data_IF_057885210127
#
_entry.id   IF_057885210127
#
_cell.length_a   1.000
_cell.length_b   1.000
_cell.length_c   1.000
_cell.angle_alpha   90.00
_cell.angle_beta   90.00
_cell.angle_gamma   90.00
#
_symmetry.space_group_name_H-M   'P 1'
#
loop_
_entity.id
_entity.type
_entity.pdbx_description
1 polymer ?
#
# COMPACT_ATOMS: atom_id res chain seq x y z
N UNK A 1 -27.59 -35.68 35.50
CA UNK A 1 -28.11 -36.55 33.93
C UNK A 1 -26.81 -36.64 33.05
N UNK A 2 -26.66 -37.50 32.96
CA UNK A 2 -25.40 -38.48 32.33
C UNK A 2 -24.81 -37.53 30.30
N UNK A 3 -24.06 -36.29 31.27
CA UNK A 3 -22.83 -36.05 29.97
C UNK A 3 -21.40 -36.51 30.13
N UNK A 4 -20.74 -37.16 30.98
CA UNK A 4 -19.56 -37.37 31.10
C UNK A 4 -18.98 -38.86 30.29
N UNK A 5 -20.12 -39.68 29.99
CA UNK A 5 -19.32 -40.96 29.51
C UNK A 5 -19.26 -41.13 27.97
N UNK A 6 -19.72 -39.64 27.12
CA UNK A 6 -20.01 -39.34 25.81
C UNK A 6 -18.52 -38.84 25.31
N UNK A 7 -18.26 -37.75 26.05
CA UNK A 7 -17.32 -36.88 25.75
C UNK A 7 -16.00 -37.19 25.27
N UNK A 8 -15.97 -38.54 26.80
CA UNK A 8 -14.17 -38.96 27.16
C UNK A 8 -14.43 -40.31 25.93
N UNK A 9 -15.29 -41.12 26.19
CA UNK A 9 -15.53 -42.13 24.99
C UNK A 9 -15.37 -41.59 23.40
N UNK A 10 -15.89 -40.42 23.17
CA UNK A 10 -15.55 -39.83 21.80
C UNK A 10 -14.62 -39.38 21.38
N UNK A 11 -13.42 -38.32 22.56
CA UNK A 11 -12.12 -37.97 21.96
C UNK A 11 -11.09 -39.37 22.06
N UNK A 12 -11.72 -40.27 22.64
CA UNK A 12 -10.82 -42.08 22.58
C UNK A 12 -11.10 -42.66 20.91
N UNK A 13 -12.30 -42.63 20.74
CA UNK A 13 -12.81 -42.71 19.15
C UNK A 13 -11.87 -41.83 18.14
N UNK A 14 -12.15 -40.89 18.50
CA UNK A 14 -11.67 -39.87 17.36
C UNK A 14 -10.10 -39.90 17.32
N UNK A 15 -9.22 -40.12 18.12
CA UNK A 15 -7.93 -40.77 18.21
C UNK A 15 -7.75 -41.86 17.32
N UNK A 16 -8.15 -43.39 17.83
CA UNK A 16 -8.15 -44.42 17.71
C UNK A 16 -8.44 -44.69 16.00
N UNK A 17 -9.87 -44.23 16.02
CA UNK A 17 -10.18 -44.49 14.57
C UNK A 17 -10.43 -43.31 13.35
N UNK A 18 -9.49 -42.15 13.50
CA UNK A 18 -8.84 -41.44 12.70
C UNK A 18 -7.64 -41.09 12.89
N UNK A 19 -7.10 -40.47 14.02
CA UNK A 19 -5.56 -40.02 13.77
C UNK A 19 -4.98 -40.88 13.91
N UNK A 20 -4.70 -42.35 14.36
CA UNK A 20 -3.85 -43.62 14.72
C UNK A 20 -3.96 -44.03 13.27
N UNK A 21 -4.98 -44.62 13.09
CA UNK A 21 -5.77 -45.07 11.78
C UNK A 21 -4.84 -44.21 10.34
N UNK A 22 -5.27 -42.91 10.13
CA UNK A 22 -4.55 -42.53 9.07
C UNK A 22 -3.16 -42.00 8.93
N UNK A 23 -2.10 -42.48 10.39
CA UNK A 23 -0.73 -41.84 10.61
C UNK A 23 -0.31 -42.21 9.29
N UNK A 24 -0.34 -43.75 9.60
CA UNK A 24 1.09 -44.48 8.67
C UNK A 24 0.68 -44.55 6.86
N UNK A 25 -0.94 -44.98 6.65
CA UNK A 25 -1.22 -44.57 5.40
C UNK A 25 -0.83 -42.68 4.40
N UNK A 26 -1.28 -42.25 5.29
CA UNK A 26 -0.67 -40.59 5.07
C UNK A 26 0.69 -40.42 4.92
N UNK A 27 1.74 -41.18 5.83
CA UNK A 27 3.44 -40.89 5.56
C UNK A 27 3.37 -41.57 4.33
N UNK A 28 3.63 -42.83 3.97
CA UNK A 28 3.58 -43.46 3.28
C UNK A 28 3.24 -43.29 1.61
N UNK A 29 1.93 -42.40 1.80
CA UNK A 29 1.40 -41.73 0.48
C UNK A 29 2.81 -40.62 0.04
N UNK A 30 2.88 -39.94 1.05
CA UNK A 30 2.93 -38.23 0.99
C UNK A 30 5.28 -38.54 0.60
N UNK A 31 5.98 -39.05 1.62
CA UNK A 31 7.33 -40.16 1.07
C UNK A 31 7.47 -39.78 -0.17
N UNK A 32 7.16 -40.18 -1.16
CA UNK A 32 7.74 -40.82 -2.37
C UNK A 32 7.49 -39.42 -3.28
N UNK A 33 6.65 -38.29 -2.80
CA UNK A 33 6.41 -37.52 -3.56
C UNK A 33 7.44 -36.46 -3.39
N UNK A 34 7.91 -36.10 -2.06
CA UNK A 34 8.85 -35.32 -1.54
C UNK A 34 10.01 -35.24 -1.22
N UNK A 35 10.46 -36.64 -1.61
CA UNK A 35 11.74 -37.49 -1.25
C UNK A 35 11.88 -38.41 -2.70
N UNK A 36 12.25 -37.89 -3.93
CA UNK A 36 12.63 -38.47 -5.00
C UNK A 36 13.85 -38.59 -5.08
N UNK A 37 14.32 -40.38 -5.13
CA UNK A 37 15.51 -40.99 -5.07
C UNK A 37 16.29 -40.10 -3.73
N UNK A 38 16.18 -40.24 -2.55
CA UNK A 38 17.13 -39.46 -1.30
C UNK A 38 17.79 -38.80 -1.09
N UNK A 39 17.04 -37.68 -2.23
CA UNK A 39 17.60 -36.13 -2.48
C UNK A 39 17.02 -35.11 -1.59
N UNK A 40 16.23 -35.52 -1.30
CA UNK A 40 15.14 -34.41 -0.33
C UNK A 40 14.89 -33.46 -1.59
N UNK A 41 14.73 -33.31 -2.84
CA UNK A 41 15.43 -32.51 -3.67
C UNK A 41 13.41 -31.71 -4.35
N UNK A 42 12.82 -32.04 -3.52
CA UNK A 42 10.98 -32.04 -3.43
C UNK A 42 10.30 -31.46 -2.47
N UNK A 43 11.58 -31.52 -1.33
CA UNK A 43 11.04 -31.52 0.07
C UNK A 43 10.98 -29.65 0.32
N UNK A 44 9.44 -28.92 0.67
CA UNK A 44 9.38 -28.15 0.62
C UNK A 44 9.76 -27.24 1.55
N UNK A 45 10.36 -26.14 1.65
CA UNK A 45 11.33 -25.23 2.59
C UNK A 45 10.06 -25.06 3.97
N UNK A 46 9.47 -24.89 4.18
CA UNK A 46 7.81 -25.03 4.85
C UNK A 46 6.31 -26.01 4.86
N UNK A 47 6.51 -26.48 5.99
CA UNK A 47 4.86 -27.54 5.58
C UNK A 47 3.75 -26.58 6.72
N UNK A 48 2.58 -26.55 6.66
CA UNK A 48 1.35 -26.19 7.00
C UNK A 48 0.59 -27.42 7.15
N UNK A 49 0.32 -28.43 8.84
CA UNK A 49 -0.08 -29.24 8.82
C UNK A 49 -1.49 -28.70 10.11
N UNK A 50 -2.29 -29.49 9.55
CA UNK A 50 -3.34 -29.84 10.53
C UNK A 50 -3.16 -30.66 11.86
N UNK A 51 -3.14 -30.44 13.31
CA UNK A 51 -3.08 -31.13 14.36
C UNK A 51 -3.54 -32.87 14.50
N UNK A 52 -4.41 -33.13 13.62
CA UNK A 52 -4.87 -34.37 13.28
C UNK A 52 -4.17 -35.19 12.68
N UNK A 53 -3.27 -34.54 11.62
CA UNK A 53 -2.54 -35.18 10.63
C UNK A 53 -1.01 -35.51 11.33
N UNK A 54 -0.75 -36.55 11.83
CA UNK A 54 0.33 -36.84 12.75
C UNK A 54 1.40 -37.86 11.43
N UNK A 55 0.77 -38.20 11.10
CA UNK A 55 1.61 -38.77 9.77
C UNK A 55 2.35 -37.82 9.02
N UNK A 56 2.00 -36.72 8.70
CA UNK A 56 2.69 -35.31 8.04
C UNK A 56 3.30 -35.07 8.43
N UNK A 57 3.32 -34.77 10.30
CA UNK A 57 4.03 -34.42 10.93
C UNK A 57 5.25 -35.14 11.40
N UNK A 58 5.01 -36.65 11.08
CA UNK A 58 5.83 -37.67 11.46
C UNK A 58 7.08 -37.89 9.79
N UNK A 59 6.72 -37.49 8.86
CA UNK A 59 6.77 -36.99 7.65
C UNK A 59 7.91 -35.99 7.43
N UNK A 60 7.19 -34.77 8.36
CA UNK A 60 8.22 -33.67 8.43
C UNK A 60 9.73 -33.73 9.02
N UNK A 61 9.60 -34.17 10.15
CA UNK A 61 10.44 -35.35 11.09
C UNK A 61 11.69 -35.66 10.61
N UNK A 62 11.17 -36.83 9.49
CA UNK A 62 11.97 -37.40 9.13
C UNK A 62 13.00 -36.56 7.59
N UNK A 63 12.00 -36.10 7.07
CA UNK A 63 12.68 -34.78 6.04
C UNK A 63 13.39 -33.80 6.56
N UNK A 64 13.53 -33.57 7.93
CA UNK A 64 13.58 -32.55 8.54
C UNK A 64 13.19 -30.89 7.89
N UNK A 65 12.11 -31.10 7.88
CA UNK A 65 11.76 -30.09 7.04
C UNK A 65 10.54 -28.94 8.35
N UNK A 66 11.11 -27.69 8.45
CA UNK A 66 9.80 -27.08 9.64
C UNK A 66 8.75 -27.17 9.39
N UNK A 67 7.80 -26.71 9.78
CA UNK A 67 6.44 -27.21 10.37
C UNK A 67 5.56 -26.23 11.22
N UNK A 68 4.51 -25.44 10.44
CA UNK A 68 3.64 -25.00 11.38
C UNK A 68 2.35 -25.73 11.48
N UNK A 69 1.66 -25.85 12.77
CA UNK A 69 0.78 -26.64 13.47
C UNK A 69 -0.40 -25.70 12.62
N UNK A 70 -1.44 -26.25 12.50
CA UNK A 70 -2.84 -25.47 12.56
C UNK A 70 -3.74 -26.18 13.73
N UNK A 71 -4.61 -25.56 14.74
CA UNK A 71 -4.74 -25.74 15.52
C UNK A 71 -6.40 -25.40 15.61
N UNK A 72 -7.77 -26.08 15.56
CA UNK A 72 -8.47 -25.78 16.06
C UNK A 72 -8.70 -24.63 17.33
N UNK A 73 -8.26 -25.08 18.43
CA UNK A 73 -8.30 -24.41 19.74
C UNK A 73 -7.34 -25.16 20.28
N UNK A 74 -6.84 -24.16 21.41
CA UNK A 74 -5.91 -24.88 23.02
C UNK A 74 -6.05 -25.96 22.90
N UNK A 75 -5.69 -26.78 22.49
CA UNK A 75 -5.72 -28.32 22.89
C UNK A 75 -5.09 -28.27 23.51
N UNK A 76 -4.92 -29.09 25.01
CA UNK A 76 -4.47 -29.64 25.73
C UNK A 76 -4.03 -28.22 26.64
N UNK A 77 -2.92 -28.65 27.77
CA UNK A 77 -2.28 -27.49 28.32
C UNK A 77 -1.05 -26.85 27.76
N UNK A 78 -1.38 -26.27 26.74
CA UNK A 78 -0.22 -25.50 26.07
C UNK A 78 0.08 -24.53 26.28
N UNK A 79 -0.37 -23.68 27.29
CA UNK A 79 0.49 -22.58 28.21
C UNK A 79 0.02 -22.53 29.75
N UNK A 80 -0.10 -23.74 30.22
CA UNK A 80 0.22 -23.70 31.78
C UNK A 80 -0.75 -23.02 32.48
N UNK A 81 -2.05 -23.78 31.69
CA UNK A 81 -3.29 -23.00 32.06
C UNK A 81 -3.94 -23.00 33.79
N UNK A 82 -4.24 -21.97 34.10
CA UNK A 82 -4.69 -21.58 35.74
C UNK A 82 -5.42 -22.67 36.13
N UNK A 83 -5.63 -23.04 37.51
CA UNK A 83 -6.87 -24.32 37.67
C UNK A 83 -7.74 -24.23 37.94
N UNK A 84 -7.95 -22.90 37.30
CA UNK A 84 -9.33 -22.07 37.04
C UNK A 84 -10.23 -21.81 35.92
N UNK A 85 -8.96 -22.11 34.80
CA UNK A 85 -9.83 -21.98 33.45
C UNK A 85 -9.79 -23.77 33.32
N UNK A 86 -11.13 -23.78 32.56
CA UNK A 86 -11.55 -25.01 32.00
C UNK A 86 -10.70 -25.47 31.26
N UNK A 87 -10.31 -26.64 31.63
CA UNK A 87 -9.51 -27.49 30.56
C UNK A 87 -9.76 -28.15 29.52
N UNK A 88 -9.39 -28.41 28.44
CA UNK A 88 -10.06 -29.04 27.13
C UNK A 88 -10.66 -30.47 27.23
N UNK A 89 -11.57 -30.71 26.70
CA UNK A 89 -12.40 -31.92 26.76
C UNK A 89 -13.16 -31.96 27.89
N UNK A 90 -13.19 -30.57 29.03
CA UNK A 90 -14.18 -31.05 30.37
C UNK A 90 -15.55 -30.30 29.78
N UNK A 91 -15.92 -29.86 29.42
CA UNK A 91 -16.73 -28.91 28.76
C UNK A 91 -17.77 -27.80 29.73
N UNK A 92 -16.67 -27.15 30.50
CA UNK A 92 -17.15 -26.65 31.80
C UNK A 92 -16.49 -24.84 31.55
N UNK A 93 -17.28 -23.93 32.16
CA UNK A 93 -17.18 -22.55 31.59
C UNK A 93 -16.56 -21.71 32.83
N UNK A 94 -15.93 -20.94 33.05
CA UNK A 94 -15.22 -20.27 34.13
C UNK A 94 -15.95 -20.22 35.15
N UNK A 95 -16.86 -20.50 35.28
CA UNK A 95 -18.01 -20.15 36.33
C UNK A 95 -18.32 -21.61 36.93
N UNK A 96 -17.07 -22.24 37.70
CA UNK A 96 -17.10 -24.10 38.28
C UNK A 96 -17.28 -23.86 39.57
N UNK A 97 -18.19 -25.22 40.00
CA UNK A 97 -18.41 -25.30 41.14
C UNK A 97 -17.18 -25.78 41.60
N UNK A 98 -17.19 -25.77 43.11
CA UNK A 98 -15.69 -26.43 43.62
C UNK A 98 -15.68 -28.16 42.79
N UNK A 99 -16.75 -28.30 42.72
CA UNK A 99 -16.96 -29.69 42.25
C UNK A 99 -16.14 -29.65 40.62
N UNK A 100 -16.93 -29.09 40.10
CA UNK A 100 -16.45 -28.34 38.55
C UNK A 100 -14.51 -28.52 38.66
N UNK A 101 -14.35 -27.78 39.72
CA UNK A 101 -12.45 -27.35 39.70
C UNK A 101 -12.32 -28.55 40.35
N UNK A 102 -13.04 -29.38 40.78
CA UNK A 102 -12.09 -30.80 41.08
C UNK A 102 -11.82 -31.53 39.66
N UNK A 103 -13.34 -31.90 39.50
CA UNK A 103 -12.61 -32.55 38.15
C UNK A 103 -12.18 -31.67 36.91
N UNK A 104 -12.12 -30.57 37.41
CA UNK A 104 -11.06 -30.23 36.15
C UNK A 104 -9.65 -30.10 35.92
N UNK A 105 -9.12 -30.09 37.24
CA UNK A 105 -8.22 -30.97 37.45
C UNK A 105 -7.92 -32.25 37.53
N UNK A 106 -8.52 -32.89 37.29
CA UNK A 106 -8.95 -34.30 37.18
C UNK A 106 -8.97 -35.05 35.90
N UNK A 107 -9.89 -34.71 35.22
CA UNK A 107 -10.31 -35.15 33.60
C UNK A 107 -8.53 -34.76 32.53
N UNK A 108 -8.21 -34.11 32.59
CA UNK A 108 -6.85 -33.94 31.69
C UNK A 108 -6.11 -35.14 31.73
N UNK A 109 -5.93 -35.70 32.99
CA UNK A 109 -5.03 -36.67 33.65
C UNK A 109 -5.43 -38.06 33.53
N UNK A 110 -6.76 -38.44 33.84
CA UNK A 110 -7.47 -39.50 33.06
C UNK A 110 -7.78 -39.59 31.63
N UNK A 111 -7.50 -38.16 31.08
CA UNK A 111 -7.45 -38.72 29.42
C UNK A 111 -6.41 -38.89 28.99
N UNK A 112 -5.58 -38.54 29.30
CA UNK A 112 -4.10 -38.53 29.48
C UNK A 112 -3.44 -40.10 29.60
N UNK A 113 -3.87 -41.27 30.61
CA UNK A 113 -4.13 -41.98 30.83
C UNK A 113 -4.85 -42.94 29.19
N UNK A 114 -5.73 -42.68 29.28
CA UNK A 114 -6.72 -43.50 28.46
C UNK A 114 -6.24 -42.81 27.04
N UNK A 115 -5.41 -41.87 26.84
CA UNK A 115 -4.96 -42.03 25.32
C UNK A 115 -3.63 -42.67 25.13
N UNK A 116 -2.85 -43.10 26.28
CA UNK A 116 -1.86 -44.45 26.71
C UNK A 116 -1.70 -44.92 25.05
N UNK A 117 -2.45 -45.84 24.80
CA UNK A 117 -2.75 -47.09 24.33
C UNK A 117 -2.61 -46.60 23.21
N UNK A 118 -3.49 -45.39 22.07
CA UNK A 118 -3.55 -45.33 20.69
C UNK A 118 -1.86 -43.83 20.86
N UNK A 119 -1.37 -44.02 21.93
CA UNK A 119 -0.16 -43.39 21.32
C UNK A 119 1.15 -44.42 21.62
N UNK A 120 1.17 -45.10 22.03
CA UNK A 120 1.72 -46.46 22.43
C UNK A 120 1.62 -46.82 20.73
N UNK A 121 0.52 -46.93 19.95
CA UNK A 121 0.44 -47.42 18.48
C UNK A 121 1.42 -46.49 17.56
N UNK A 122 1.12 -45.26 17.54
CA UNK A 122 1.95 -44.16 17.04
C UNK A 122 3.53 -44.03 17.38
N UNK A 123 4.12 -44.59 18.75
CA UNK A 123 5.34 -44.75 18.93
C UNK A 123 5.79 -45.77 18.10
N UNK A 124 5.13 -47.32 18.08
CA UNK A 124 5.50 -48.23 17.00
C UNK A 124 5.78 -48.22 16.16
N UNK A 125 4.66 -47.35 15.14
CA UNK A 125 5.18 -46.62 14.04
C UNK A 125 6.69 -45.51 13.57
N UNK A 126 6.89 -44.62 14.54
CA UNK A 126 7.49 -43.89 14.98
C UNK A 126 9.10 -45.00 15.28
N UNK A 127 8.14 -45.85 15.93
CA UNK A 127 10.19 -46.89 15.94
C UNK A 127 10.03 -47.45 14.72
N UNK A 128 9.45 -47.60 13.79
CA UNK A 128 9.63 -47.88 12.61
C UNK A 128 10.21 -46.99 11.39
N UNK A 129 10.03 -46.15 11.59
CA UNK A 129 10.48 -44.92 10.78
C UNK A 129 11.97 -44.39 11.53
N UNK A 130 12.45 -44.83 12.68
CA UNK A 130 13.44 -44.52 13.17
C UNK A 130 13.56 -42.71 13.86
N UNK A 131 12.30 -42.38 14.05
CA UNK A 131 11.73 -40.86 14.55
C UNK A 131 12.00 -41.58 16.56
N UNK A 132 11.95 -40.50 17.18
CA UNK A 132 12.09 -40.67 18.25
C UNK A 132 10.36 -40.83 18.85
N UNK A 133 10.27 -41.31 20.11
CA UNK A 133 8.85 -41.78 20.48
C UNK A 133 8.16 -40.39 21.17
N UNK A 134 6.80 -40.34 21.78
CA UNK A 134 6.32 -38.89 21.80
C UNK A 134 5.85 -39.95 23.60
N UNK A 135 6.87 -39.28 24.52
CA UNK A 135 6.60 -39.16 25.84
C UNK A 135 5.16 -38.49 26.67
N UNK A 136 4.34 -37.67 25.76
CA UNK A 136 3.50 -36.95 26.50
C UNK A 136 2.82 -36.54 25.20
N UNK A 137 1.54 -36.27 24.99
CA UNK A 137 0.63 -35.69 24.56
C UNK A 137 1.40 -34.21 24.05
N UNK A 138 1.88 -33.82 24.78
CA UNK A 138 2.59 -32.63 24.65
C UNK A 138 3.40 -32.37 23.51
N UNK A 139 3.93 -33.76 23.56
CA UNK A 139 5.23 -33.86 22.55
C UNK A 139 4.63 -33.74 21.23
N UNK A 140 3.10 -33.39 20.91
CA UNK A 140 2.75 -32.96 19.36
C UNK A 140 3.06 -31.63 18.94
N UNK A 141 3.71 -30.77 20.24
CA UNK A 141 3.28 -29.65 19.79
C UNK A 141 5.15 -29.09 20.20
N UNK A 142 5.65 -30.16 20.39
CA UNK A 142 7.12 -30.00 20.80
C UNK A 142 7.92 -29.10 19.40
N UNK A 143 8.60 -28.07 19.70
CA UNK A 143 9.61 -27.62 18.32
C UNK A 143 8.31 -27.02 17.13
N UNK A 144 6.98 -27.03 17.39
CA UNK A 144 6.17 -26.23 15.84
C UNK A 144 5.90 -24.99 16.49
N UNK A 145 5.81 -23.99 15.70
CA UNK A 145 4.78 -22.90 15.63
C UNK A 145 3.77 -23.27 15.31
N UNK A 146 2.39 -22.78 16.25
CA UNK A 146 1.19 -23.24 16.38
C UNK A 146 -0.09 -21.79 16.25
N UNK A 147 -0.23 -22.19 14.85
CA UNK A 147 -1.23 -21.21 14.78
C UNK A 147 -3.24 -21.23 15.08
N UNK A 148 -3.02 -20.92 15.78
CA UNK A 148 -4.49 -21.34 16.82
C UNK A 148 -5.90 -20.70 15.78
N UNK A 149 -6.81 -21.20 15.05
CA UNK A 149 -8.01 -20.55 14.76
C UNK A 149 -9.24 -20.52 15.25
N UNK A 150 -8.75 -19.30 16.19
CA UNK A 150 -9.59 -18.74 17.17
C UNK A 150 -8.92 -17.10 17.65
N UNK A 151 -9.51 -16.69 18.42
CA UNK A 151 -8.89 -15.13 19.21
C UNK A 151 -9.61 -15.18 20.59
N UNK A 152 -8.59 -14.07 20.79
CA UNK A 152 -8.72 -13.43 22.09
C UNK A 152 -10.23 -13.08 22.36
N UNK A 153 -10.38 -13.56 23.39
CA UNK A 153 -12.22 -12.99 23.87
C UNK A 153 -13.38 -14.24 23.21
N UNK A 154 -12.61 -15.05 22.58
CA UNK A 154 -13.33 -16.39 21.93
C UNK A 154 -12.97 -17.10 23.24
N UNK A 155 -11.55 -17.44 23.18
CA UNK A 155 -10.80 -18.39 24.18
C UNK A 155 -10.38 -17.45 25.68
N UNK A 156 -11.09 -18.35 26.81
CA UNK A 156 -10.58 -18.07 28.29
C UNK A 156 -9.01 -17.23 28.33
N UNK A 157 -8.93 -16.64 28.91
CA UNK A 157 -7.54 -15.92 29.06
C UNK A 157 -6.83 -16.65 29.92
N UNK A 158 -5.85 -16.85 29.26
CA UNK A 158 -4.17 -17.47 30.00
C UNK A 158 -3.14 -16.93 29.31
N UNK A 159 -1.91 -17.02 29.98
CA UNK A 159 -0.85 -17.37 29.62
C UNK A 159 -0.91 -18.45 28.59
N UNK A 160 0.05 -17.60 27.06
CA UNK A 160 0.30 -18.80 26.07
C UNK A 160 2.12 -19.03 25.61
N UNK A 161 2.47 -20.06 25.71
CA UNK A 161 3.93 -19.99 24.75
C UNK A 161 3.67 -19.05 23.73
N UNK A 162 5.59 -18.37 23.83
CA UNK A 162 5.66 -17.51 22.48
C UNK A 162 5.11 -18.27 21.02
N UNK A 163 5.69 -19.91 21.18
CA UNK A 163 5.34 -20.22 19.71
C UNK A 163 4.04 -20.54 19.71
N UNK A 164 2.84 -19.81 19.87
CA UNK A 164 1.67 -19.92 19.60
C UNK A 164 1.34 -18.72 19.29
N UNK A 165 0.29 -18.67 18.39
CA UNK A 165 -0.56 -16.91 17.73
C UNK A 165 -1.83 -17.38 17.46
N UNK A 166 -2.41 -16.69 18.36
CA UNK A 166 -3.94 -17.01 17.75
C UNK A 166 -4.19 -15.77 16.35
N UNK A 167 -4.58 -16.32 15.36
CA UNK A 167 -5.03 -15.82 14.05
C UNK A 167 -6.18 -16.00 13.68
N UNK A 168 -7.24 -15.95 14.87
CA UNK A 168 -8.67 -16.13 14.09
C UNK A 168 -8.89 -17.19 12.90
N UNK A 169 -10.80 -16.94 12.26
CA UNK A 169 -10.61 -18.17 11.41
C UNK A 169 -9.77 -17.90 10.44
N UNK A 170 -9.24 -18.96 9.52
CA UNK A 170 -9.05 -19.26 7.73
C UNK A 170 -9.67 -19.15 7.49
N UNK A 171 -10.65 -18.15 7.02
CA UNK A 171 -11.00 -17.79 5.60
C UNK A 171 -10.69 -17.54 4.14
N UNK A 172 -11.22 -18.07 3.49
CA UNK A 172 -11.07 -18.22 1.67
C UNK A 172 -10.99 -16.54 1.51
N UNK A 173 -9.75 -15.75 1.18
CA UNK A 173 -9.95 -14.62 0.81
C UNK A 173 -11.32 -14.67 -0.04
N UNK A 174 -12.22 -13.55 0.06
CA UNK A 174 -13.84 -13.73 -0.97
C UNK A 174 -13.19 -13.09 -2.36
N UNK A 175 -13.47 -14.00 -3.30
CA UNK A 175 -12.29 -13.82 -4.60
C UNK A 175 -13.37 -12.64 -5.63
N UNK A 176 -12.21 -11.76 -5.86
CA UNK A 176 -12.86 -10.90 -6.17
C UNK A 176 -13.27 -11.09 -8.27
N UNK A 177 -14.49 -10.89 -8.72
CA UNK A 177 -14.63 -11.32 -10.05
C UNK A 177 -14.03 -10.00 -10.98
N UNK A 178 -13.88 -10.02 -11.64
CA UNK A 178 -13.12 -8.91 -12.48
C UNK A 178 -14.07 -9.09 -14.05
N UNK A 179 -14.51 -7.80 -14.38
CA UNK A 179 -15.33 -7.90 -15.54
C UNK A 179 -13.48 -7.08 -16.56
N UNK A 180 -12.78 -7.80 -17.72
CA UNK A 180 -12.54 -6.82 -18.50
C UNK A 180 -12.91 -6.35 -19.59
N UNK A 181 -12.99 -5.20 -19.73
CA UNK A 181 -12.99 -4.81 -21.28
C UNK A 181 -12.25 -4.34 -22.29
N UNK A 182 -11.56 -5.47 -23.18
CA UNK A 182 -10.54 -5.31 -23.58
C UNK A 182 -10.24 -5.38 -25.27
N UNK A 183 -10.14 -4.63 -25.66
CA UNK A 183 -10.02 -4.82 -27.53
C UNK A 183 -9.34 -6.07 -28.12
N UNK A 184 -9.96 -6.15 -29.10
CA UNK A 184 -9.45 -7.89 -29.85
C UNK A 184 -7.95 -7.93 -29.85
N UNK A 185 -7.27 -6.69 -30.45
CA UNK A 185 -6.14 -6.55 -30.87
C UNK A 185 -5.14 -6.95 -29.64
N UNK A 186 -5.66 -6.55 -28.34
CA UNK A 186 -4.58 -6.80 -27.37
C UNK A 186 -4.94 -8.21 -26.49
N UNK A 187 -6.13 -8.98 -26.90
CA UNK A 187 -5.70 -10.06 -26.25
C UNK A 187 -5.10 -11.52 -26.13
N UNK A 188 -4.06 -11.04 -27.55
CA UNK A 188 -2.43 -12.13 -27.73
C UNK A 188 -1.99 -12.22 -26.43
N UNK A 189 -1.65 -11.34 -25.27
CA UNK A 189 -1.24 -10.75 -23.96
C UNK A 189 -1.92 -11.77 -23.29
N UNK A 190 -3.23 -12.13 -23.22
CA UNK A 190 -3.92 -12.98 -22.27
C UNK A 190 -2.95 -14.30 -22.07
N UNK A 191 -3.00 -15.31 -21.11
CA UNK A 191 -2.64 -16.26 -20.52
C UNK A 191 -4.14 -17.70 -21.75
N UNK A 192 -3.49 -18.31 -22.31
CA UNK A 192 -4.75 -19.79 -23.16
C UNK A 192 -5.60 -20.41 -22.18
N UNK A 193 -5.73 -20.26 -20.67
CA UNK A 193 -6.60 -20.43 -19.58
C UNK A 193 -6.85 -19.36 -18.64
N UNK A 194 -8.27 -18.82 -19.02
CA UNK A 194 -8.46 -17.36 -18.14
C UNK A 194 -9.29 -17.99 -16.91
N UNK A 195 -9.02 -17.71 -15.74
CA UNK A 195 -9.35 -18.02 -14.24
C UNK A 195 -11.21 -17.60 -14.17
N UNK A 196 -11.96 -18.67 -13.67
CA UNK A 196 -13.40 -18.40 -13.65
C UNK A 196 -13.58 -17.15 -13.22
N UNK A 197 -13.05 -16.78 -12.51
CA UNK A 197 -12.95 -15.11 -11.64
C UNK A 197 -13.05 -14.10 -12.42
N UNK A 198 -12.41 -14.08 -13.88
CA UNK A 198 -12.16 -12.99 -15.24
C UNK A 198 -13.04 -13.44 -15.81
N UNK A 199 -14.20 -12.41 -16.80
CA UNK A 199 -14.74 -12.35 -17.78
C UNK A 199 -14.18 -11.14 -18.67
N UNK A 200 -14.03 -11.66 -20.12
CA UNK A 200 -13.54 -10.44 -20.83
C UNK A 200 -14.42 -10.47 -21.52
N UNK A 201 -14.23 -9.29 -22.60
CA UNK A 201 -15.46 -8.92 -22.93
C UNK A 201 -15.17 -7.41 -23.83
N UNK A 202 -15.53 -7.57 -25.40
CA UNK A 202 -14.74 -6.74 -26.56
C UNK A 202 -15.37 -5.16 -26.54
N UNK A 203 -14.82 -4.37 -26.82
CA UNK A 203 -15.61 -3.31 -26.78
C UNK A 203 -17.02 -3.00 -27.44
N UNK A 204 -16.95 -3.89 -28.69
CA UNK A 204 -18.08 -3.57 -29.65
C UNK A 204 -19.25 -4.75 -29.06
N UNK A 205 -19.39 -4.89 -27.79
CA UNK A 205 -19.95 -5.34 -27.25
C UNK A 205 -21.47 -4.94 -27.25
N UNK A 206 -22.68 -5.37 -27.22
CA UNK A 206 -23.65 -4.59 -26.80
C UNK A 206 -24.34 -4.14 -25.27
N UNK A 207 -23.57 -4.14 -24.39
CA UNK A 207 -23.10 -3.46 -22.99
C UNK A 207 -22.74 -2.31 -22.96
N UNK A 208 -23.45 -1.26 -22.71
CA UNK A 208 -23.47 -0.10 -22.44
C UNK A 208 -22.44 -0.28 -21.00
N UNK A 209 -20.91 1.30 -21.01
CA UNK A 209 -20.49 1.30 -19.96
C UNK A 209 -21.36 1.78 -18.39
N UNK A 210 -22.25 1.97 -18.67
CA UNK A 210 -22.90 2.71 -18.28
C UNK A 210 -24.29 1.92 -17.52
N UNK A 211 -24.36 1.09 -18.06
CA UNK A 211 -24.99 -0.20 -17.70
C UNK A 211 -24.81 -1.28 -16.70
N UNK A 212 -22.84 -1.42 -17.11
CA UNK A 212 -21.87 -2.36 -16.26
C UNK A 212 -21.81 -1.33 -14.85
N UNK A 213 -21.80 -0.28 -15.43
CA UNK A 213 -21.31 0.64 -13.57
C UNK A 213 -22.49 0.83 -13.05
N UNK A 214 -23.62 0.83 -13.62
CA UNK A 214 -25.03 0.79 -12.73
C UNK A 214 -25.20 -0.33 -11.73
N UNK A 215 -24.44 -1.12 -12.28
CA UNK A 215 -24.86 -2.82 -11.57
C UNK A 215 -23.94 -2.80 -10.56
N UNK A 216 -25.33 -3.61 -9.29
CA UNK A 216 -24.99 -3.40 -8.06
C UNK A 216 -23.57 -4.32 -7.82
N UNK A 217 -23.09 -5.41 -8.56
CA UNK A 217 -21.95 -6.13 -8.00
C UNK A 217 -20.69 -5.33 -8.64
N UNK A 218 -20.71 -4.16 -9.22
CA UNK A 218 -19.39 -3.61 -9.88
C UNK A 218 -19.65 -2.98 -8.61
N UNK A 219 -18.24 -2.62 -7.85
CA UNK A 219 -18.14 -2.60 -6.55
C UNK A 219 -16.98 -1.00 -6.42
N UNK A 220 -15.88 -1.23 -7.98
CA UNK A 220 -14.82 -0.28 -8.12
C UNK A 220 -14.66 -0.16 -9.64
N UNK A 221 -13.51 0.52 -10.19
CA UNK A 221 -13.28 0.43 -11.36
C UNK A 221 -11.89 0.76 -11.23
N UNK A 222 -11.35 0.09 -12.18
CA UNK A 222 -9.75 0.29 -13.17
C UNK A 222 -9.89 0.92 -13.80
N UNK A 223 -9.63 2.39 -14.08
CA UNK A 223 -9.56 2.99 -14.91
C UNK A 223 -8.33 3.95 -15.54
N UNK A 224 -8.18 3.88 -16.68
CA UNK A 224 -6.75 4.99 -17.17
C UNK A 224 -6.82 6.57 -16.92
N UNK A 225 -8.13 6.77 -16.64
CA UNK A 225 -8.94 8.12 -15.97
C UNK A 225 -8.89 9.26 -17.49
N UNK A 226 -9.77 8.40 -19.04
CA UNK A 226 -10.19 9.53 -19.21
C UNK A 226 -10.93 10.45 -18.83
N UNK A 227 -11.58 11.31 -18.72
CA UNK A 227 -12.25 12.39 -18.66
C UNK A 227 -13.71 11.72 -18.19
N UNK A 228 -14.24 11.33 -19.19
CA UNK A 228 -15.89 10.77 -18.95
C UNK A 228 -16.10 9.64 -18.69
N UNK A 229 -15.12 8.74 -18.50
CA UNK A 229 -15.01 7.59 -18.01
C UNK A 229 -15.23 7.35 -16.43
N UNK A 230 -14.17 8.45 -15.77
CA UNK A 230 -13.95 8.75 -14.73
C UNK A 230 -15.26 9.74 -13.80
N UNK A 231 -16.24 10.26 -14.58
CA UNK A 231 -17.14 11.08 -14.09
C UNK A 231 -18.67 9.78 -14.60
N UNK A 232 -18.43 9.15 -15.68
CA UNK A 232 -19.34 7.63 -15.43
C UNK A 232 -19.41 7.27 -13.88
N UNK A 233 -18.19 6.62 -13.58
CA UNK A 233 -17.99 6.03 -12.42
C UNK A 233 -18.25 6.94 -11.65
N UNK A 234 -17.78 7.78 -10.83
CA UNK A 234 -18.17 8.69 -9.75
C UNK A 234 -19.63 8.96 -9.85
N UNK A 235 -20.30 9.10 -11.02
CA UNK A 235 -21.85 9.56 -10.97
C UNK A 235 -22.54 7.77 -10.34
N UNK A 236 -22.17 6.62 -10.54
CA UNK A 236 -22.83 5.72 -10.65
C UNK A 236 -22.24 5.21 -9.32
N UNK A 237 -21.65 6.42 -7.87
CA UNK A 237 -20.75 6.13 -6.57
C UNK A 237 -19.72 4.98 -6.39
N UNK A 238 -18.61 4.62 -7.85
CA UNK A 238 -17.91 3.37 -7.81
C UNK A 238 -16.63 4.43 -7.96
N UNK A 239 -15.76 3.88 -6.39
CA UNK A 239 -14.43 4.85 -6.35
C UNK A 239 -13.63 4.17 -7.43
N UNK A 240 -12.26 4.79 -7.85
CA UNK A 240 -11.82 4.18 -8.84
C UNK A 240 -10.15 4.14 -8.52
N UNK A 241 -9.81 2.90 -8.95
CA UNK A 241 -8.22 3.20 -9.50
C UNK A 241 -7.61 3.55 -10.69
N UNK A 242 -6.70 4.25 -10.43
CA UNK A 242 -6.74 5.14 -11.31
C UNK A 242 -4.95 4.89 -11.80
N UNK A 243 -4.90 4.59 -13.34
CA UNK A 243 -3.55 4.02 -14.07
C UNK A 243 -3.26 5.23 -15.19
N UNK A 244 -3.11 6.31 -14.86
CA UNK A 244 -2.98 7.30 -16.62
C UNK A 244 -2.02 7.12 -16.89
N UNK A 245 -2.19 7.20 -18.24
CA UNK A 245 -1.19 6.93 -19.66
C UNK A 245 -0.84 8.10 -20.09
N UNK A 246 -1.33 9.44 -20.51
CA UNK A 246 -1.18 10.65 -21.35
C UNK A 246 -2.08 11.52 -21.21
N UNK A 247 -2.05 12.68 -21.72
CA UNK A 247 -2.79 14.28 -22.23
C UNK A 247 -3.22 14.48 -20.72
N UNK A 248 -4.79 14.34 -20.53
CA UNK A 248 -5.59 14.85 -19.42
C UNK A 248 -5.42 13.66 -18.34
N UNK A 249 -5.21 12.22 -18.48
CA UNK A 249 -5.45 11.59 -17.77
C UNK A 249 -4.73 11.88 -16.01
N UNK A 250 -3.53 12.05 -16.33
CA UNK A 250 -3.19 12.38 -15.32
C UNK A 250 -3.79 13.34 -14.14
N UNK A 251 -4.21 14.40 -15.10
CA UNK A 251 -4.86 15.58 -13.82
C UNK A 251 -5.96 15.03 -13.39
N UNK A 252 -6.93 13.79 -13.76
CA UNK A 252 -8.46 13.86 -13.74
C UNK A 252 -7.87 12.83 -12.62
N UNK A 253 -6.52 11.97 -12.56
CA UNK A 253 -6.06 11.02 -11.54
C UNK A 253 -6.25 11.57 -10.38
N UNK A 254 -5.29 12.69 -10.16
CA UNK A 254 -5.17 13.45 -8.83
C UNK A 254 -6.50 14.23 -8.86
N UNK A 255 -7.04 14.76 -9.56
CA UNK A 255 -8.36 14.41 -8.75
C UNK A 255 -9.92 13.98 -7.87
N UNK A 256 -9.18 13.15 -9.10
CA UNK A 256 -9.78 11.36 -8.33
C UNK A 256 -9.19 11.16 -7.01
N UNK A 257 -8.00 11.49 -6.69
CA UNK A 257 -7.26 11.08 -5.47
C UNK A 257 -7.84 11.85 -4.65
N UNK A 258 -7.15 13.09 -4.98
CA UNK A 258 -7.65 14.77 -3.81
C UNK A 258 -8.90 14.79 -3.36
N UNK A 259 -10.04 14.25 -4.21
CA UNK A 259 -11.33 13.66 -3.84
C UNK A 259 -11.40 12.88 -2.70
N UNK A 260 -10.44 11.66 -2.73
CA UNK A 260 -10.59 10.93 -1.48
C UNK A 260 -11.54 9.29 -2.61
N UNK A 261 -11.80 9.78 -3.75
CA UNK A 261 -12.93 8.69 -4.69
C UNK A 261 -11.96 7.82 -5.12
N UNK A 262 -10.42 7.72 -4.94
CA UNK A 262 -9.91 6.89 -5.64
C UNK A 262 -8.80 6.81 -5.39
N UNK A 263 -7.65 6.12 -5.70
CA UNK A 263 -5.86 6.01 -5.37
C UNK A 263 -5.34 5.56 -7.11
N UNK A 264 -4.09 6.18 -7.21
CA UNK A 264 -3.43 6.21 -7.96
C UNK A 264 -2.11 5.05 -8.36
N UNK A 265 -2.15 4.68 -8.63
CA UNK A 265 -0.87 3.82 -9.18
C UNK A 265 0.04 4.00 -10.45
N UNK A 266 1.45 3.99 -10.20
CA UNK A 266 2.38 4.19 -10.65
C UNK A 266 2.38 2.84 -12.05
N UNK A 267 1.94 3.16 -13.28
CA UNK A 267 2.05 2.28 -14.12
C UNK A 267 3.58 1.82 -14.18
N UNK A 268 4.50 2.25 -14.01
CA UNK A 268 6.23 1.40 -14.08
C UNK A 268 6.32 0.99 -12.79
N UNK A 269 5.36 0.88 -11.45
CA UNK A 269 5.81 -0.22 -10.62
C UNK A 269 4.82 -1.68 -10.36
N UNK A 270 3.67 -1.96 -11.40
CA UNK A 270 3.01 -2.79 -11.73
C UNK A 270 3.21 -3.80 -11.22
N UNK A 271 2.61 -4.53 -10.73
CA UNK A 271 2.97 -5.55 -9.56
C UNK A 271 1.54 -6.41 -9.43
N UNK A 272 0.88 -7.96 -9.97
CA UNK A 272 -0.03 -8.41 -8.84
C UNK A 272 -0.41 -8.07 -7.58
N UNK A 273 0.72 -8.41 -6.79
CA UNK A 273 0.43 -7.61 -5.55
C UNK A 273 -0.15 -6.56 -5.13
N UNK A 274 0.69 -5.35 -6.18
CA UNK A 274 0.60 -3.98 -5.87
C UNK A 274 -0.78 -3.62 -6.40
N UNK A 275 -1.37 -4.24 -8.19
CA UNK A 275 -2.94 -4.21 -7.93
C UNK A 275 -4.00 -4.54 -6.90
N UNK A 276 -3.39 -5.80 -6.45
CA UNK A 276 -4.12 -6.61 -5.71
C UNK A 276 -4.52 -5.96 -4.23
N UNK A 277 -3.13 -5.47 -3.64
CA UNK A 277 -3.70 -4.47 -2.78
C UNK A 277 -4.52 -3.36 -2.52
N UNK A 278 -4.56 -2.60 -3.50
CA UNK A 278 -5.03 -1.12 -4.38
C UNK A 278 -6.49 -1.67 -4.48
N UNK A 279 -7.16 -2.83 -4.74
CA UNK A 279 -8.30 -3.55 -5.16
C UNK A 279 -8.87 -3.58 -3.36
N UNK A 280 -7.79 -4.21 -2.63
CA UNK A 280 -8.23 -4.61 -1.58
C UNK A 280 -8.49 -3.16 -0.56
N UNK A 281 -7.80 -2.27 -0.40
CA UNK A 281 -7.93 -1.09 0.24
C UNK A 281 -9.38 -0.69 0.07
N UNK A 282 -9.79 -0.06 -1.51
CA UNK A 282 -10.92 -0.14 -1.80
C UNK A 282 -12.32 -0.80 -1.63
N UNK A 283 -12.16 -2.09 -1.63
CA UNK A 283 -13.13 -3.11 -1.54
C UNK A 283 -13.50 -2.93 -0.04
N UNK A 284 -12.61 -2.28 1.12
CA UNK A 284 -12.70 -2.61 2.33
C UNK A 284 -12.92 -1.45 3.29
N UNK A 285 -12.03 -0.57 2.41
CA UNK A 285 -12.54 0.94 2.81
C UNK A 285 -13.39 1.71 2.45
N UNK A 286 -14.90 2.02 2.97
CA UNK A 286 -15.84 2.53 2.59
C UNK A 286 -15.50 4.01 2.55
N UNK A 287 -14.52 4.61 3.02
CA UNK A 287 -14.58 5.98 2.92
C UNK A 287 -14.41 6.47 1.43
N UNK A 288 -13.88 5.86 0.00
CA UNK A 288 -13.48 6.08 -1.15
C UNK A 288 -15.19 5.75 -1.95
N UNK A 289 -15.70 5.08 -1.46
CA UNK A 289 -17.14 4.86 -2.03
C UNK A 289 -18.02 5.95 -1.55
N UNK A 290 -17.57 6.31 0.00
CA UNK A 290 -18.41 7.42 0.08
C UNK A 290 -18.25 9.14 -0.17
N UNK A 291 -16.80 8.87 -0.98
CA UNK A 291 -16.24 10.07 -1.41
C UNK A 291 -16.60 10.12 -2.85
N UNK A 292 -16.67 9.33 -3.59
CA UNK A 292 -17.43 8.68 -4.98
C UNK A 292 -18.31 8.89 -4.84
N UNK A 293 -19.66 8.86 -4.29
CA UNK A 293 -21.04 9.24 -4.36
C UNK A 293 -21.40 10.52 -3.91
N UNK A 294 -20.31 11.39 -2.95
CA UNK A 294 -20.27 12.50 -2.77
C UNK A 294 -19.98 13.41 -4.35
N UNK A 295 -18.80 13.38 -4.70
CA UNK A 295 -18.46 13.85 -6.02
C UNK A 295 -19.41 13.30 -6.99
N UNK A 296 -20.19 12.20 -7.37
CA UNK A 296 -21.16 11.77 -8.25
C UNK A 296 -22.35 12.95 -8.17
N UNK A 297 -22.78 12.60 -6.84
CA UNK A 297 -24.11 14.09 -6.34
C UNK A 297 -23.56 15.32 -7.29
N UNK A 298 -22.56 15.92 -6.83
CA UNK A 298 -21.41 17.08 -7.18
C UNK A 298 -21.54 17.30 -8.74
N UNK A 299 -21.36 15.99 -9.88
CA UNK A 299 -21.66 15.59 -10.96
C UNK A 299 -23.17 16.24 -11.42
N UNK A 300 -23.67 14.86 -10.67
CA UNK A 300 -25.38 15.16 -11.29
C UNK A 300 -26.14 17.02 -11.10
N UNK A 301 -25.21 17.29 -10.10
CA UNK A 301 -26.04 18.45 -9.55
C UNK A 301 -25.65 19.71 -10.17
N UNK A 302 -24.58 19.57 -11.46
CA UNK A 302 -24.10 20.35 -12.33
C UNK A 302 -25.07 20.52 -13.26
N UNK A 303 -26.40 20.07 -13.60
CA UNK A 303 -27.43 19.92 -14.28
C UNK A 303 -27.08 19.27 -15.47
N UNK A 304 -26.21 18.67 -16.09
CA UNK A 304 -26.19 17.78 -17.42
C UNK A 304 -26.52 18.43 -18.70
N UNK A 305 -27.51 17.46 -19.45
CA UNK A 305 -27.86 17.93 -20.76
C UNK A 305 -28.71 19.07 -20.76
N UNK A 306 -29.63 19.23 -19.59
CA UNK A 306 -30.44 20.70 -19.37
C UNK A 306 -30.20 21.82 -19.00
N UNK A 307 -29.08 21.83 -18.46
CA UNK A 307 -28.20 22.89 -18.27
C UNK A 307 -27.33 23.38 -19.70
N UNK A 308 -26.62 22.36 -20.23
CA UNK A 308 -26.07 22.70 -21.60
C UNK A 308 -27.17 23.39 -22.04
N UNK A 309 -28.06 22.98 -22.54
CA UNK A 309 -29.51 23.30 -23.31
C UNK A 309 -29.96 25.08 -22.91
N UNK A 310 -30.01 24.94 -21.90
CA UNK A 310 -30.23 26.29 -21.06
C UNK A 310 -28.98 27.62 -21.24
N UNK A 311 -27.77 26.57 -21.23
CA UNK A 311 -26.47 27.60 -21.96
C UNK A 311 -26.43 28.18 -23.46
N UNK A 312 -26.87 27.38 -24.52
CA UNK A 312 -26.55 27.21 -25.52
C UNK A 312 -27.92 27.90 -25.68
N UNK A 313 -28.71 28.39 -25.44
CA UNK A 313 -30.24 29.04 -25.92
C UNK A 313 -29.94 30.36 -25.58
N UNK A 314 -28.72 30.68 -24.33
CA UNK A 314 -29.03 31.75 -23.82
C UNK A 314 -27.47 32.82 -24.31
N UNK A 315 -26.68 31.55 -24.99
CA UNK A 315 -25.61 32.04 -26.57
C UNK A 315 -26.13 32.59 -27.07
N UNK A 316 -27.01 31.59 -28.10
CA UNK A 316 -28.01 32.20 -29.24
C UNK A 316 -28.56 33.46 -29.20
N UNK A 317 -29.34 33.69 -27.68
CA UNK A 317 -29.85 34.99 -27.69
C UNK A 317 -29.43 36.08 -27.24
N UNK A 318 -28.13 35.85 -26.43
CA UNK A 318 -27.41 37.02 -25.98
C UNK A 318 -26.35 37.36 -26.39
N UNK A 319 -25.62 36.58 -26.96
CA UNK A 319 -24.37 36.37 -27.16
C UNK A 319 -23.65 36.21 -26.33
N UNK A 320 -22.40 35.95 -26.62
CA UNK A 320 -21.05 36.01 -25.34
C UNK A 320 -20.20 36.77 -24.88
N UNK A 321 -20.37 38.32 -25.43
CA UNK A 321 -19.02 39.73 -25.30
C UNK A 321 -19.43 40.08 -23.67
N UNK A 322 -20.38 40.02 -23.11
CA UNK A 322 -20.71 40.05 -21.77
C UNK A 322 -20.21 39.18 -20.86
N UNK A 323 -19.05 37.79 -21.15
CA UNK A 323 -18.97 36.89 -20.77
C UNK A 323 -17.36 36.88 -20.45
N UNK A 324 -16.71 38.29 -21.28
CA UNK A 324 -15.30 37.73 -21.73
C UNK A 324 -14.57 38.66 -20.30
N UNK A 325 -13.61 38.20 -20.10
CA UNK A 325 -13.00 38.20 -18.65
C UNK A 325 -12.36 39.80 -19.41
N UNK A 326 -11.66 40.38 -18.63
CA UNK A 326 -10.57 41.48 -18.75
C UNK A 326 -9.40 40.88 -19.24
N UNK A 327 -8.73 39.55 -18.82
CA UNK A 327 -7.61 38.78 -19.69
C UNK A 327 -7.82 38.03 -20.70
N UNK A 328 -8.87 37.94 -21.17
CA UNK A 328 -9.69 37.85 -23.10
C UNK A 328 -9.27 39.02 -23.91
N UNK A 329 -9.69 40.18 -23.48
CA UNK A 329 -10.07 41.93 -24.45
C UNK A 329 -8.62 42.75 -24.12
N UNK A 330 -7.90 42.69 -22.38
CA UNK A 330 -7.03 43.43 -22.56
C UNK A 330 -5.71 43.56 -23.29
N UNK A 331 -5.31 44.30 -23.64
CA UNK A 331 -3.56 44.27 -23.87
C UNK A 331 -2.77 42.85 -22.81
N UNK A 332 -1.78 42.58 -23.06
CA UNK A 332 -0.68 41.27 -22.20
C UNK A 332 -0.50 42.18 -21.21
N UNK A 333 -0.17 43.62 -21.63
CA UNK A 333 1.48 43.84 -20.59
C UNK A 333 0.12 45.05 -18.95
N UNK A 334 -1.19 44.95 -19.29
CA UNK A 334 -2.16 45.50 -18.67
C UNK A 334 -2.51 44.02 -17.77
N UNK A 335 -2.96 42.68 -18.52
CA UNK A 335 -3.10 41.55 -17.55
C UNK A 335 -1.75 41.32 -16.80
N UNK A 336 -0.08 41.70 -17.52
CA UNK A 336 0.53 41.10 -16.36
C UNK A 336 0.92 42.13 -15.32
N UNK A 337 0.12 43.22 -15.43
CA UNK A 337 0.17 43.99 -14.15
C UNK A 337 1.47 44.92 -14.29
N UNK A 338 2.06 45.47 -15.86
CA UNK A 338 3.89 45.93 -15.76
C UNK A 338 3.43 47.25 -14.66
N UNK A 339 2.55 47.92 -15.06
CA UNK A 339 2.49 49.56 -14.65
C UNK A 339 2.94 48.85 -13.23
N UNK A 340 2.45 48.05 -12.36
CA UNK A 340 1.97 47.59 -11.30
C UNK A 340 3.56 47.29 -10.57
N UNK A 341 4.25 46.11 -11.39
CA UNK A 341 5.42 46.01 -11.22
C UNK A 341 6.50 46.89 -10.97
N UNK A 342 6.06 48.36 -12.21
CA UNK A 342 7.13 49.30 -12.16
C UNK A 342 7.07 50.17 -11.19
N UNK A 343 5.70 50.22 -10.58
CA UNK A 343 5.66 51.06 -9.10
C UNK A 343 6.51 50.29 -8.15
N UNK A 344 6.40 49.17 -7.94
CA UNK A 344 7.62 48.40 -6.75
C UNK A 344 8.24 48.23 -6.86
N UNK A 345 9.25 48.32 -8.32
CA UNK A 345 10.44 48.29 -8.40
C UNK A 345 10.69 49.68 -8.34
N UNK A 346 10.24 50.65 -8.62
CA UNK A 346 10.72 52.69 -8.37
C UNK A 346 10.55 52.70 -6.72
N UNK A 347 9.54 52.02 -5.79
CA UNK A 347 9.49 52.07 -4.56
C UNK A 347 11.12 51.09 -3.91
N UNK A 348 11.72 49.79 -4.29
CA UNK A 348 12.66 49.03 -4.13
C UNK A 348 13.83 50.29 -4.57
N UNK A 349 13.94 50.34 -5.78
CA UNK A 349 15.23 51.17 -5.83
C UNK A 349 14.95 52.60 -5.30
N UNK A 350 13.99 53.39 -4.98
CA UNK A 350 14.06 54.43 -3.79
C UNK A 350 14.53 53.68 -2.47
N UNK A 351 13.65 52.82 -1.68
CA UNK A 351 14.68 52.37 -0.61
C UNK A 351 15.87 52.13 -0.61
N UNK A 352 16.94 51.66 -1.87
CA UNK A 352 18.08 50.84 -1.51
C UNK A 352 18.78 52.22 -2.00
N UNK A 353 18.39 53.12 -2.59
CA UNK A 353 19.52 54.56 -2.85
C UNK A 353 18.98 55.13 -1.46
N UNK A 354 17.81 55.07 -0.63
CA UNK A 354 18.12 55.82 0.93
C UNK A 354 18.62 55.07 1.80
N UNK A 355 18.60 53.55 1.46
CA UNK A 355 20.29 52.39 2.99
C UNK A 355 21.60 53.12 2.40
N UNK A 356 21.74 53.26 0.90
CA UNK A 356 23.09 53.53 0.35
C UNK A 356 23.70 54.84 0.66
N UNK A 357 22.51 55.70 0.57
CA UNK A 357 22.88 57.46 1.25
C UNK A 357 22.93 56.83 2.56
N UNK A 358 22.33 56.17 4.13
CA UNK A 358 22.10 55.99 4.77
C UNK A 358 23.77 55.48 5.49
N UNK A 359 23.94 54.41 4.16
CA UNK A 359 25.66 53.49 4.55
C UNK A 359 26.53 54.77 4.61
N UNK A 360 26.64 55.34 3.60
CA UNK A 360 27.88 56.89 3.36
C UNK A 360 28.14 57.58 4.23
N UNK A 361 26.96 57.99 4.78
CA UNK A 361 26.72 59.23 5.92
C UNK A 361 27.40 58.24 7.06
N UNK A 362 27.24 57.00 7.71
CA UNK A 362 26.99 56.66 8.44
C UNK A 362 28.25 56.11 8.34
N UNK A 363 29.36 55.87 7.37
CA UNK A 363 30.60 55.26 6.71
C UNK A 363 31.54 57.31 6.92
N UNK A 364 31.19 58.13 6.61
CA UNK A 364 31.57 58.99 6.28
C UNK A 364 31.87 59.92 8.04
N UNK A 365 30.17 59.50 9.15
CA UNK A 365 30.72 60.17 10.08
C UNK A 365 31.79 58.88 11.25
N UNK A 366 31.84 57.79 11.12
CA UNK A 366 32.89 56.79 11.47
C UNK A 366 34.24 57.45 10.97
N UNK A 367 34.58 57.39 9.03
CA UNK A 367 35.80 57.76 9.20
C UNK A 367 35.96 59.25 9.45
N UNK A 368 34.79 60.47 9.58
CA UNK A 368 35.47 61.87 10.16
C UNK A 368 35.92 61.35 11.56
N UNK A 369 34.98 60.71 12.44
CA UNK A 369 35.31 60.56 13.87
C UNK A 369 36.94 60.45 14.52
N UNK A 370 37.14 59.06 13.21
CA UNK A 370 38.21 58.10 13.51
C UNK A 370 39.02 58.93 13.08
N UNK A 371 39.32 59.87 11.81
CA UNK A 371 40.38 60.95 11.70
C UNK A 371 40.26 61.87 12.62
N UNK A 372 39.40 62.50 13.39
CA UNK A 372 39.27 63.29 14.65
C UNK A 372 40.02 62.40 16.02
N UNK A 373 40.14 61.31 16.29
CA UNK A 373 40.55 60.79 16.78
C UNK A 373 42.01 60.31 16.78
N UNK A 374 42.33 59.92 16.08
CA UNK A 374 43.66 60.04 14.65
C UNK A 374 44.69 61.10 15.10
N UNK A 375 43.81 62.22 14.97
CA UNK A 375 44.84 64.15 15.22
C UNK A 375 44.70 63.83 16.71
N UNK A 376 43.62 63.52 17.44
CA UNK A 376 44.05 64.10 18.94
C UNK A 376 45.27 63.13 19.51
N UNK A 377 45.35 61.50 19.01
CA UNK A 377 46.27 60.31 19.93
C UNK A 377 47.30 60.86 18.67
N UNK A 378 47.66 61.01 17.72
CA UNK A 378 48.88 61.52 16.96
C UNK A 378 49.06 62.95 16.89
N UNK A 379 48.70 64.19 16.65
CA UNK A 379 48.85 65.19 16.33
C UNK A 379 48.48 65.73 14.41
N UNK A 380 48.76 66.74 14.11
CA UNK A 380 48.33 66.96 12.76
C UNK A 380 49.34 66.65 12.44
N UNK A 381 48.88 66.58 10.62
CA UNK A 381 49.84 65.95 9.63
C UNK A 381 50.40 67.02 9.15
N UNK A 382 51.76 66.94 8.94
CA UNK A 382 53.04 67.82 8.27
C UNK A 382 52.52 68.07 6.49
N UNK A 383 52.66 69.01 5.63
CA UNK A 383 52.42 69.31 4.47
C UNK A 383 53.42 68.57 3.61
N UNK A 384 53.68 67.63 2.68
CA UNK A 384 54.86 67.26 1.66
C UNK A 384 55.02 68.31 0.48
N UNK A 385 56.43 68.31 0.76
CA UNK A 385 57.04 68.76 -0.05
C UNK A 385 57.15 68.50 -1.75
N UNK A 386 57.59 69.53 -2.14
CA UNK A 386 57.11 69.86 -3.62
C UNK A 386 58.42 69.05 -4.47
N UNK A 387 58.37 67.82 -4.96
CA UNK A 387 59.49 67.66 -5.86
C UNK A 387 59.11 66.33 -6.90
N UNK A 388 58.62 66.50 -7.91
CA UNK A 388 59.06 67.40 -9.13
C UNK A 388 58.69 66.96 -10.67
N UNK A 389 58.51 67.28 -11.69
CA UNK A 389 58.18 67.42 -13.16
C UNK A 389 59.03 66.19 -14.11
N UNK A 390 58.46 65.51 -14.83
CA UNK A 390 58.82 65.24 -15.92
C UNK A 390 58.86 63.52 -16.24
N UNK A 391 58.00 63.33 -17.62
CA UNK A 391 58.46 63.87 -19.06
C UNK A 391 57.41 62.95 -19.47
N UNK A 392 56.56 63.67 -20.39
CA UNK A 392 55.88 63.58 -21.91
C UNK A 392 56.53 63.12 -22.79
N UNK A 393 56.80 62.14 -24.19
CA UNK A 393 57.42 61.74 -25.11
C UNK A 393 56.28 61.44 -26.29
N UNK A 394 56.32 62.61 -27.29
CA UNK A 394 55.67 62.58 -28.06
C UNK A 394 55.70 61.43 -29.51
N UNK A 395 55.37 60.75 -30.74
CA UNK A 395 54.28 61.45 -31.64
C UNK A 395 54.31 60.56 -32.58
N UNK A 396 53.25 60.76 -33.62
CA UNK A 396 52.79 60.52 -34.82
C UNK A 396 53.27 59.05 -35.66
N UNK A 397 52.14 58.63 -36.44
CA UNK A 397 50.55 59.28 -37.33
C UNK A 397 50.57 58.43 -38.46
N UNK A 398 49.61 58.70 -39.33
CA UNK A 398 49.95 58.30 -40.99
C UNK A 398 49.35 57.12 -41.03
N UNK A 399 48.67 56.43 -42.39
CA UNK A 399 47.88 57.13 -43.00
C UNK A 399 46.92 56.09 -43.55
N UNK A 400 45.43 56.69 -44.47
CA UNK A 400 44.45 56.33 -45.50
C UNK A 400 44.37 54.90 -45.91
N UNK A 401 43.25 53.99 -46.19
CA UNK A 401 42.14 54.44 -46.54
C UNK A 401 42.24 54.56 -47.67
N UNK A 402 41.16 53.58 -48.51
CA UNK A 402 40.10 53.36 -49.47
C UNK A 402 39.98 52.27 -50.24
N UNK A 403 38.90 52.13 -50.92
CA UNK A 403 38.60 51.54 -51.91
C UNK A 403 37.90 49.89 -52.03
N UNK A 404 36.67 49.62 -52.34
CA UNK A 404 35.57 48.51 -52.21
C UNK A 404 35.28 48.09 -53.76
N UNK A 405 34.41 46.74 -53.37
CA UNK A 405 33.72 45.79 -54.43
C UNK A 405 34.92 44.50 -55.01
N UNK A 406 34.62 43.77 -55.39
CA UNK A 406 33.27 43.42 -55.39
C UNK A 406 33.21 41.20 -55.60
N UNK A 407 32.06 40.78 -54.96
CA UNK A 407 31.76 39.47 -55.58
C UNK A 407 32.62 38.42 -55.70
N UNK A 408 32.50 37.23 -55.19
CA UNK A 408 31.76 35.79 -56.21
C UNK A 408 30.68 35.54 -54.54
N UNK A 409 29.56 34.70 -55.13
CA UNK A 409 29.10 33.56 -54.84
C UNK A 409 29.36 32.33 -55.02
N UNK A 410 28.76 31.35 -54.82
CA UNK A 410 28.27 29.67 -54.08
C UNK A 410 27.75 29.18 -53.21
N UNK A 411 26.48 29.05 -52.80
CA UNK A 411 25.58 27.89 -53.69
C UNK A 411 25.44 26.59 -52.42
N UNK A 412 24.11 27.22 -51.79
CA UNK A 412 23.35 26.02 -51.72
C UNK A 412 23.71 24.76 -51.87
N UNK A 413 22.98 23.54 -51.04
CA UNK A 413 21.47 23.25 -50.66
C UNK A 413 22.01 22.60 -49.21
#
# INVERSE_FOLDING_TARGET
>A
MTRDASNFRGILTMFNDIYVRAARPMFDALLPQLDKNGSNSNAPDLVVLDIATVGAQDLAHKLKVPYILNSPSLLFDLGGAPSYVPAWGTGFSENMSLWNRCMNILFPRLLSVALTPPFMELNKMRYELDLPPFRSQHDLFKGARVILNTAFGLEHAQPLSPLVDAVGPIMPMAGVKVLWVLPTDQRGILPSVLPASLVVKPPSSSLSNLEVLSHPAVRLVISHCGMVSAQEALVMGKPLICIPFLVDQPDVAARVADSGAGVTLDKNLLTGSYVRAAVMELLTNTTYTRAARRVGSLLERAGGTSRAVDVIDAALRLGFDHLDTMDLTAPWHKTAMLDVWTVYAAVICLLAVFVRVLWLLFYFIVSESFSFLCSIVLGPSLPPSSIGEGYEETYEDGDEGEGGSSDASQSTS
#
